data_IF_457679193995
#
_entry.id   IF_457679193995
#
_cell.length_a   1.000
_cell.length_b   1.000
_cell.length_c   1.000
_cell.angle_alpha   90.00
_cell.angle_beta   90.00
_cell.angle_gamma   90.00
#
_symmetry.space_group_name_H-M   'P 1'
#
loop_
_entity.id
_entity.type
_entity.pdbx_description
1 polymer ?
#
# COMPACT_ATOMS: atom_id res chain seq x y z
N UNK A 1 65.68 -84.51 -38.84
CA UNK A 1 66.09 -84.00 -38.11
C UNK A 1 64.87 -83.20 -37.92
N UNK A 2 64.04 -83.04 -36.33
CA UNK A 2 62.93 -82.33 -35.85
C UNK A 2 61.68 -82.06 -36.78
N UNK A 3 60.48 -82.65 -36.87
CA UNK A 3 59.54 -82.09 -35.73
C UNK A 3 59.37 -80.75 -35.37
N UNK A 4 57.66 -80.48 -34.86
CA UNK A 4 57.09 -79.34 -34.41
C UNK A 4 56.87 -78.24 -36.04
N UNK A 5 56.02 -77.49 -36.05
CA UNK A 5 54.67 -77.51 -35.20
C UNK A 5 53.52 -77.02 -36.54
N UNK A 6 52.55 -77.83 -36.39
CA UNK A 6 51.19 -77.51 -36.66
C UNK A 6 50.96 -77.36 -35.58
N UNK A 7 50.56 -76.01 -35.24
CA UNK A 7 49.86 -75.27 -34.25
C UNK A 7 49.98 -73.89 -33.97
N UNK A 8 50.08 -73.06 -34.91
CA UNK A 8 49.39 -71.54 -35.09
C UNK A 8 48.26 -70.99 -35.32
N UNK A 9 47.42 -71.79 -35.00
CA UNK A 9 45.89 -71.27 -35.70
C UNK A 9 44.82 -72.03 -34.26
N UNK A 10 45.21 -71.47 -32.79
CA UNK A 10 44.17 -72.49 -31.47
C UNK A 10 44.64 -71.59 -30.64
N UNK A 11 45.12 -70.57 -30.26
CA UNK A 11 45.85 -69.58 -29.12
C UNK A 11 45.67 -67.96 -29.28
N UNK A 12 44.84 -67.05 -29.60
CA UNK A 12 44.08 -66.31 -29.58
C UNK A 12 42.43 -66.43 -29.38
N UNK A 13 41.79 -67.50 -29.09
CA UNK A 13 40.53 -67.11 -28.85
C UNK A 13 40.46 -67.23 -27.41
N UNK A 14 41.24 -66.88 -26.69
CA UNK A 14 40.79 -66.02 -25.45
C UNK A 14 41.37 -65.20 -24.77
N UNK A 15 40.84 -64.20 -25.68
CA UNK A 15 40.09 -62.99 -24.55
C UNK A 15 38.83 -63.01 -24.65
N UNK A 16 38.98 -63.55 -23.26
CA UNK A 16 37.75 -64.36 -22.26
C UNK A 16 36.83 -63.01 -22.42
N UNK A 17 35.80 -63.22 -22.68
CA UNK A 17 34.11 -62.39 -22.78
C UNK A 17 34.32 -62.26 -21.44
N UNK A 18 34.22 -61.00 -20.85
CA UNK A 18 33.62 -59.94 -19.88
C UNK A 18 32.43 -60.66 -20.07
N UNK A 19 31.93 -61.71 -19.54
CA UNK A 19 30.66 -62.30 -19.24
C UNK A 19 29.58 -60.69 -18.93
N UNK A 20 29.03 -60.36 -19.13
CA UNK A 20 28.22 -59.18 -18.75
C UNK A 20 27.10 -60.15 -17.52
N UNK A 21 27.61 -60.65 -16.99
CA UNK A 21 26.08 -61.23 -15.90
C UNK A 21 26.09 -60.55 -14.66
N UNK A 22 26.81 -59.74 -14.41
CA UNK A 22 26.45 -58.58 -13.54
C UNK A 22 26.53 -57.04 -14.03
N UNK A 23 25.56 -57.08 -15.40
CA UNK A 23 25.06 -56.16 -15.31
C UNK A 23 23.82 -55.97 -14.35
N UNK A 24 24.11 -55.00 -13.33
CA UNK A 24 23.21 -54.92 -11.90
C UNK A 24 22.00 -54.08 -12.54
N UNK A 25 20.75 -55.25 -12.51
CA UNK A 25 19.49 -54.87 -12.50
C UNK A 25 19.57 -53.54 -12.16
N UNK A 26 19.87 -52.15 -13.41
CA UNK A 26 18.90 -51.46 -13.38
C UNK A 26 17.99 -51.28 -12.33
N UNK A 27 17.51 -51.49 -11.21
CA UNK A 27 16.16 -50.81 -9.95
C UNK A 27 16.40 -49.72 -10.53
N UNK A 28 15.69 -49.31 -11.58
CA UNK A 28 14.95 -48.09 -12.00
C UNK A 28 14.02 -47.82 -10.92
N UNK A 29 14.93 -46.92 -9.24
CA UNK A 29 14.00 -46.59 -8.37
C UNK A 29 13.20 -45.39 -8.55
N UNK A 30 11.77 -46.12 -8.73
CA UNK A 30 10.16 -45.44 -8.83
C UNK A 30 10.41 -44.25 -8.02
N UNK A 31 10.94 -43.17 -8.40
CA UNK A 31 10.58 -42.29 -7.57
C UNK A 31 9.13 -42.12 -8.32
N UNK A 32 8.57 -41.87 -6.57
CA UNK A 32 7.10 -41.82 -6.64
C UNK A 32 7.56 -40.11 -7.20
N UNK A 33 5.90 -39.70 -8.04
CA UNK A 33 6.25 -38.18 -7.95
C UNK A 33 5.30 -38.27 -7.02
N UNK A 34 6.21 -37.25 -6.26
CA UNK A 34 5.52 -36.88 -4.74
C UNK A 34 5.18 -35.69 -5.66
N UNK A 35 4.10 -35.27 -5.87
CA UNK A 35 3.69 -33.98 -6.66
C UNK A 35 4.44 -32.69 -5.21
N UNK A 36 5.16 -32.14 -5.89
CA UNK A 36 5.88 -30.91 -4.81
C UNK A 36 4.51 -30.37 -4.63
N UNK A 37 4.15 -30.03 -3.64
CA UNK A 37 3.19 -28.93 -2.76
C UNK A 37 3.58 -27.83 -3.10
N UNK A 38 3.35 -27.02 -4.43
CA UNK A 38 3.75 -26.03 -4.60
C UNK A 38 4.09 -25.00 -2.87
N UNK A 39 4.76 -24.43 -2.84
CA UNK A 39 4.79 -23.39 -1.73
C UNK A 39 4.23 -22.78 -1.37
N UNK A 40 3.38 -22.84 -0.48
CA UNK A 40 2.48 -21.66 0.23
C UNK A 40 2.64 -20.54 -0.70
N UNK A 41 1.45 -19.75 -0.96
CA UNK A 41 1.07 -18.72 -1.82
C UNK A 41 1.60 -17.74 -1.20
N UNK A 42 2.15 -17.82 0.11
CA UNK A 42 2.68 -16.99 1.50
C UNK A 42 4.10 -16.44 1.00
N UNK A 43 4.69 -17.76 0.30
CA UNK A 43 5.93 -18.23 0.79
C UNK A 43 7.17 -17.59 -0.61
N UNK A 44 6.14 -17.11 -1.71
CA UNK A 44 6.67 -15.79 -3.09
C UNK A 44 6.17 -14.76 -2.52
N UNK A 45 7.19 -13.58 -2.37
CA UNK A 45 6.81 -12.27 -1.80
C UNK A 45 6.60 -11.58 -3.41
N UNK A 46 5.59 -10.63 -3.01
CA UNK A 46 4.64 -10.18 -4.10
C UNK A 46 5.31 -8.66 -4.21
N UNK A 47 5.19 -8.33 -5.75
CA UNK A 47 5.43 -6.56 -5.88
C UNK A 47 3.92 -5.95 -5.50
N UNK A 48 4.10 -5.09 -4.19
CA UNK A 48 2.86 -4.83 -4.43
C UNK A 48 2.57 -3.20 -4.82
N UNK A 49 1.24 -3.01 -5.83
CA UNK A 49 1.45 -1.55 -6.55
C UNK A 49 0.57 -0.37 -5.88
N UNK A 50 1.28 0.54 -5.33
CA UNK A 50 0.31 1.48 -4.64
C UNK A 50 -0.23 2.68 -5.32
N UNK A 51 -1.38 3.14 -5.34
CA UNK A 51 -1.72 4.36 -5.73
C UNK A 51 -2.01 5.46 -4.64
N UNK A 52 -1.35 6.86 -5.05
CA UNK A 52 -1.55 7.85 -3.45
C UNK A 52 -2.35 8.43 -4.46
N UNK A 53 -3.57 9.28 -4.00
CA UNK A 53 -4.30 10.47 -4.49
C UNK A 53 -4.37 11.13 -3.29
N UNK A 54 -4.71 12.29 -3.93
CA UNK A 54 -4.91 13.31 -2.73
C UNK A 54 -4.29 14.69 -2.37
N UNK A 55 -4.01 15.32 -1.28
CA UNK A 55 -3.72 16.95 -1.57
C UNK A 55 -2.37 17.23 -1.33
N UNK A 56 -1.63 18.19 -0.38
CA UNK A 56 -0.75 18.32 0.07
C UNK A 56 0.07 16.97 0.45
N UNK A 57 -0.51 16.55 1.56
CA UNK A 57 0.11 15.19 2.34
C UNK A 57 0.51 14.08 1.34
N UNK A 58 0.01 13.95 0.42
CA UNK A 58 -0.19 13.17 -0.33
C UNK A 58 0.89 13.53 -1.45
N UNK A 59 0.89 15.34 -1.79
CA UNK A 59 2.51 15.72 -2.80
C UNK A 59 3.30 15.48 -1.74
N UNK A 60 3.56 15.59 -0.49
CA UNK A 60 4.86 15.62 -0.18
C UNK A 60 5.52 17.29 0.36
N UNK A 61 4.07 18.44 0.99
CA UNK A 61 4.40 19.68 1.21
C UNK A 61 4.79 19.51 2.64
N UNK A 62 5.95 19.80 2.65
CA UNK A 62 7.28 20.28 4.08
C UNK A 62 8.56 19.23 4.32
N UNK A 63 8.22 17.88 2.82
CA UNK A 63 9.21 17.00 2.60
C UNK A 63 10.41 17.77 2.23
N UNK A 64 11.86 17.77 3.29
CA UNK A 64 13.25 18.40 2.53
C UNK A 64 13.41 17.78 1.45
N UNK A 65 13.21 16.39 1.05
CA UNK A 65 14.01 15.89 0.13
C UNK A 65 12.90 15.78 -0.87
N UNK A 66 11.53 16.16 -1.32
CA UNK A 66 10.85 16.26 -2.44
C UNK A 66 10.24 14.97 -2.87
N UNK A 67 10.42 14.03 -2.26
CA UNK A 67 10.03 12.53 -2.49
C UNK A 67 8.69 11.56 -2.31
N UNK A 68 7.86 12.75 -1.42
CA UNK A 68 6.48 12.50 -1.48
C UNK A 68 6.12 12.57 -0.41
N UNK A 69 6.24 12.93 0.78
CA UNK A 69 5.68 13.25 2.12
C UNK A 69 5.83 11.61 2.76
N UNK A 70 5.17 10.97 3.37
CA UNK A 70 4.95 9.79 4.00
C UNK A 70 5.54 8.50 3.56
N UNK A 71 5.29 8.90 2.37
CA UNK A 71 5.53 7.53 0.56
C UNK A 71 7.09 6.60 0.91
N UNK A 72 7.84 7.64 0.95
CA UNK A 72 9.15 6.26 1.04
C UNK A 72 9.60 6.12 2.45
N UNK A 73 9.03 6.42 3.57
CA UNK A 73 8.78 5.75 4.85
C UNK A 73 8.17 4.56 4.52
N UNK A 74 7.33 4.66 4.34
CA UNK A 74 6.02 3.46 4.20
C UNK A 74 6.35 2.46 3.06
N UNK A 75 7.39 3.11 2.35
CA UNK A 75 7.47 1.82 1.30
C UNK A 75 8.78 1.28 1.52
N UNK A 76 9.23 1.46 2.48
CA UNK A 76 10.39 1.02 3.31
C UNK A 76 10.31 0.24 4.24
N UNK A 77 9.03 0.46 5.29
CA UNK A 77 8.32 -0.17 5.92
C UNK A 77 7.34 -1.56 5.51
N UNK A 78 6.67 -1.40 4.52
CA UNK A 78 6.13 -2.39 3.92
C UNK A 78 6.92 -3.42 2.96
N UNK A 79 8.09 -2.93 2.23
CA UNK A 79 9.16 -3.76 2.02
C UNK A 79 9.69 -4.45 2.83
N UNK A 80 10.03 -4.05 4.36
CA UNK A 80 10.45 -4.90 5.08
C UNK A 80 9.25 -5.94 5.78
N UNK A 81 8.14 -5.86 5.21
CA UNK A 81 7.30 -7.12 5.79
C UNK A 81 7.45 -8.42 5.13
N UNK A 82 7.23 -9.63 5.72
CA UNK A 82 7.13 -10.69 4.85
C UNK A 82 6.39 -11.02 3.76
N UNK A 83 7.00 -11.39 2.77
CA UNK A 83 5.59 -11.38 1.72
C UNK A 83 5.37 -10.00 0.63
N UNK A 84 6.03 -8.86 1.44
CA UNK A 84 5.96 -8.05 -0.19
C UNK A 84 7.95 -7.55 -0.25
N UNK A 85 7.72 -8.21 -1.56
CA UNK A 85 9.12 -7.71 -2.42
C UNK A 85 9.46 -6.18 -2.27
N UNK A 86 8.53 -5.67 -3.60
CA UNK A 86 9.02 -3.92 -3.88
C UNK A 86 7.29 -3.44 -3.76
N UNK A 87 7.32 -2.55 -3.01
CA UNK A 87 6.55 -1.77 -2.94
C UNK A 87 6.32 -0.14 -4.00
N UNK A 88 5.65 -0.72 -5.60
CA UNK A 88 5.56 0.51 -6.16
C UNK A 88 4.69 1.62 -5.97
N UNK A 89 4.84 2.89 -5.44
CA UNK A 89 3.96 4.01 -5.34
C UNK A 89 4.32 5.11 -6.93
N UNK A 90 2.56 4.81 -6.75
CA UNK A 90 2.54 5.92 -7.86
C UNK A 90 1.95 7.09 -7.19
N UNK A 91 2.34 8.08 -7.10
CA UNK A 91 2.12 9.45 -6.30
C UNK A 91 1.27 10.47 -7.29
N UNK A 92 -0.06 10.62 -7.25
CA UNK A 92 -0.63 12.18 -7.88
C UNK A 92 -1.35 12.97 -7.11
N UNK A 93 -0.63 13.38 -6.08
CA UNK A 93 -0.91 14.06 -4.75
C UNK A 93 -0.88 15.69 -5.56
N UNK A 94 -1.98 16.71 -5.17
CA UNK A 94 -1.64 17.83 -5.78
C UNK A 94 -1.87 18.68 -4.29
N UNK A 95 -0.92 19.79 -4.01
CA UNK A 95 -1.95 20.67 -3.17
C UNK A 95 -2.52 21.71 -3.26
N UNK A 96 -2.98 21.58 -1.90
CA UNK A 96 -4.17 22.55 -1.80
C UNK A 96 -5.60 21.82 -2.79
N UNK A 97 -5.78 20.64 -3.00
CA UNK A 97 -6.95 19.98 -3.84
C UNK A 97 -7.65 19.40 -2.64
N UNK A 98 -9.19 19.86 -2.88
CA UNK A 98 -10.27 19.57 -2.00
C UNK A 98 -10.56 18.40 -2.69
N UNK A 99 -11.86 18.03 -2.04
CA UNK A 99 -12.51 16.55 -2.52
C UNK A 99 -13.12 16.78 -3.65
N UNK A 100 -13.72 18.03 -4.33
CA UNK A 100 -14.51 18.27 -5.71
C UNK A 100 -13.22 18.49 -6.74
N UNK A 101 -11.76 18.30 -6.59
CA UNK A 101 -10.68 18.94 -7.16
C UNK A 101 -10.16 17.05 -7.46
N UNK A 102 -10.37 16.72 -6.64
CA UNK A 102 -9.49 15.23 -6.42
C UNK A 102 -10.31 14.54 -7.22
N UNK A 103 -11.70 14.28 -7.31
CA UNK A 103 -12.88 14.04 -8.03
C UNK A 103 -12.77 14.22 -9.66
N UNK A 104 -12.19 15.21 -9.90
CA UNK A 104 -11.64 15.31 -11.42
C UNK A 104 -10.41 14.95 -11.35
N UNK A 105 -9.17 14.90 -10.69
CA UNK A 105 -7.91 14.40 -10.96
C UNK A 105 -8.14 12.62 -11.07
N UNK A 106 -8.78 11.84 -10.39
CA UNK A 106 -8.92 10.61 -10.34
C UNK A 106 -9.68 10.05 -12.21
N UNK A 107 -10.43 11.07 -12.52
CA UNK A 107 -11.44 10.89 -14.17
C UNK A 107 -9.96 11.01 -15.04
N UNK A 108 -8.83 11.40 -14.35
CA UNK A 108 -8.09 11.43 -15.43
C UNK A 108 -7.46 10.02 -16.08
N UNK A 109 -6.83 10.47 -17.39
CA UNK A 109 -6.04 8.67 -18.26
C UNK A 109 -5.71 8.30 -17.10
N UNK A 110 -4.17 9.21 -17.02
CA UNK A 110 -3.45 8.45 -16.22
C UNK A 110 -3.66 8.09 -14.70
N UNK A 111 -4.41 8.84 -13.95
CA UNK A 111 -4.66 8.35 -12.57
C UNK A 111 -5.57 7.03 -12.51
N UNK A 112 -6.68 7.11 -13.55
CA UNK A 112 -7.51 5.61 -14.07
C UNK A 112 -6.70 4.97 -13.90
N UNK A 113 -5.82 5.15 -15.04
CA UNK A 113 -4.27 3.44 -15.28
C UNK A 113 -4.09 3.06 -14.10
N UNK A 114 -3.91 4.03 -13.14
CA UNK A 114 -3.25 3.73 -12.53
C UNK A 114 -3.94 3.20 -11.14
N UNK A 115 -5.23 3.36 -10.84
CA UNK A 115 -5.74 2.61 -10.24
C UNK A 115 -6.21 1.32 -10.29
N UNK A 116 -6.38 1.39 -11.77
CA UNK A 116 -7.15 0.09 -12.73
C UNK A 116 -5.55 -1.16 -12.24
N UNK A 117 -4.75 -0.85 -12.06
CA UNK A 117 -3.73 -1.67 -11.68
C UNK A 117 -2.93 -1.90 -10.57
N UNK A 118 -3.49 -0.87 -9.29
CA UNK A 118 -3.46 -1.43 -7.90
C UNK A 118 -3.76 -1.96 -6.94
N UNK A 119 -2.76 -2.76 -6.34
CA UNK A 119 -3.29 -2.99 -4.76
C UNK A 119 -4.14 -2.54 -4.05
N UNK A 120 -3.57 -1.54 -3.77
CA UNK A 120 -4.21 0.04 -2.77
C UNK A 120 -4.55 1.08 -3.36
N UNK A 121 -5.16 1.64 -3.09
CA UNK A 121 -5.41 3.38 -3.41
C UNK A 121 -5.42 3.81 -2.05
N UNK A 122 -4.25 4.50 -1.72
CA UNK A 122 -4.28 5.52 -0.03
C UNK A 122 -4.84 7.12 -0.83
N UNK A 123 -5.49 7.69 0.19
CA UNK A 123 -6.28 8.92 -0.07
C UNK A 123 -5.89 9.49 1.11
N UNK A 124 -5.37 10.81 0.50
CA UNK A 124 -5.60 11.67 2.01
C UNK A 124 -6.04 12.88 1.01
N UNK A 125 -7.79 13.35 2.05
CA UNK A 125 -8.09 14.52 1.50
C UNK A 125 -9.05 15.29 2.48
N UNK A 126 -9.52 16.45 2.18
CA UNK A 126 -10.38 17.24 3.26
C UNK A 126 -10.15 18.64 3.88
N UNK A 127 -9.26 18.21 4.51
CA UNK A 127 -8.39 19.21 5.24
C UNK A 127 -8.38 20.76 4.41
N UNK A 128 -8.69 20.64 2.87
CA UNK A 128 -8.36 21.69 2.47
C UNK A 128 -10.11 22.37 2.27
N UNK A 129 -10.80 21.75 2.38
CA UNK A 129 -12.42 21.73 2.74
C UNK A 129 -13.09 22.62 3.96
N UNK A 130 -12.20 21.63 4.95
CA UNK A 130 -12.22 22.54 6.33
C UNK A 130 -11.14 24.34 5.86
N UNK A 131 -10.67 24.55 5.32
CA UNK A 131 -9.76 25.49 5.22
C UNK A 131 -10.18 26.48 4.83
N UNK A 132 -10.66 26.13 3.38
CA UNK A 132 -11.85 27.13 2.78
C UNK A 132 -12.44 27.89 3.46
N UNK A 133 -14.03 27.00 4.52
CA UNK A 133 -14.57 27.44 5.36
C UNK A 133 -13.51 28.40 6.50
N UNK A 134 -13.18 27.76 6.87
CA UNK A 134 -12.30 28.40 8.65
C UNK A 134 -12.29 30.15 7.78
N UNK A 135 -11.28 29.87 6.69
CA UNK A 135 -10.68 31.43 5.79
C UNK A 135 -11.69 32.49 5.52
N UNK A 136 -13.24 31.69 5.93
CA UNK A 136 -14.30 32.91 5.50
C UNK A 136 -14.86 33.26 6.51
N UNK A 137 -14.33 32.20 8.12
CA UNK A 137 -15.40 32.65 9.16
C UNK A 137 -14.07 32.97 10.48
N UNK A 138 -13.14 33.75 9.99
CA UNK A 138 -11.90 33.97 11.14
C UNK A 138 -12.39 34.74 12.23
N UNK A 139 -13.56 35.33 11.60
CA UNK A 139 -14.05 36.39 13.05
C UNK A 139 -15.01 36.13 13.91
N UNK A 140 -15.36 34.64 13.17
CA UNK A 140 -16.50 34.22 14.51
C UNK A 140 -16.60 32.78 13.60
N UNK A 141 -16.18 31.58 14.26
CA UNK A 141 -16.33 30.28 14.02
C UNK A 141 -17.95 29.83 14.04
N UNK A 142 -18.55 29.72 13.01
CA UNK A 142 -19.70 28.91 13.04
C UNK A 142 -20.13 27.33 13.05
N UNK A 143 -20.09 26.40 13.63
CA UNK A 143 -20.36 24.94 13.34
C UNK A 143 -21.21 24.33 12.45
N UNK A 144 -22.41 25.46 12.73
CA UNK A 144 -23.17 25.01 11.56
C UNK A 144 -22.50 25.07 10.08
N UNK A 145 -22.04 26.28 9.92
CA UNK A 145 -21.47 26.14 8.27
C UNK A 145 -20.56 25.01 7.80
N UNK A 146 -19.90 24.86 9.39
CA UNK A 146 -19.24 23.28 9.06
C UNK A 146 -19.66 22.09 8.76
N UNK A 147 -20.70 21.98 9.45
CA UNK A 147 -21.40 20.89 9.68
C UNK A 147 -22.44 20.76 8.30
N UNK A 148 -22.61 22.13 7.58
CA UNK A 148 -23.12 22.05 6.37
C UNK A 148 -22.48 21.31 5.22
N UNK A 149 -21.29 22.34 5.12
CA UNK A 149 -20.22 21.60 4.48
C UNK A 149 -20.25 20.59 4.70
N UNK A 150 -19.79 19.79 5.44
CA UNK A 150 -19.75 18.10 5.89
C UNK A 150 -20.18 17.10 5.28
N UNK A 151 -21.61 17.68 5.34
CA UNK A 151 -22.63 16.76 4.56
C UNK A 151 -21.49 17.03 3.24
N UNK A 152 -21.71 17.90 2.26
CA UNK A 152 -21.32 18.42 0.98
C UNK A 152 -19.82 17.53 1.05
N UNK A 153 -19.10 17.43 1.46
CA UNK A 153 -17.61 16.52 1.62
C UNK A 153 -18.02 15.09 1.67
N UNK A 154 -18.93 14.52 2.62
CA UNK A 154 -19.23 13.23 2.64
C UNK A 154 -19.75 12.80 1.23
N UNK A 155 -20.91 13.46 0.83
CA UNK A 155 -21.32 13.12 -0.72
C UNK A 155 -19.73 13.16 -1.89
N UNK A 156 -19.16 14.24 -1.73
CA UNK A 156 -17.67 14.18 -2.75
C UNK A 156 -16.97 12.98 -1.94
N UNK A 157 -16.24 12.46 -1.11
CA UNK A 157 -16.16 11.66 -0.12
C UNK A 157 -16.55 10.39 -1.03
N UNK A 158 -17.99 10.11 -0.75
CA UNK A 158 -18.71 8.93 -1.55
C UNK A 158 -18.85 8.95 -2.80
N UNK A 159 -18.71 9.95 -3.69
CA UNK A 159 -18.66 9.69 -5.22
C UNK A 159 -17.38 8.66 -5.92
N UNK A 160 -16.09 9.80 -4.78
CA UNK A 160 -14.44 9.42 -4.77
C UNK A 160 -14.48 8.08 -4.61
N UNK A 161 -14.97 7.53 -3.84
CA UNK A 161 -14.94 5.96 -3.31
C UNK A 161 -15.58 5.13 -4.44
N UNK A 162 -16.74 5.59 -4.83
CA UNK A 162 -17.21 5.01 -5.92
C UNK A 162 -16.55 4.78 -7.10
N UNK A 163 -16.35 5.92 -7.57
CA UNK A 163 -15.16 6.11 -8.75
C UNK A 163 -14.18 5.09 -8.85
N UNK A 164 -13.35 5.38 -7.06
CA UNK A 164 -12.52 4.01 -7.68
C UNK A 164 -12.48 2.58 -7.19
N UNK A 165 -13.81 2.24 -6.75
CA UNK A 165 -14.72 0.43 -6.88
C UNK A 165 -15.01 0.43 -8.46
N UNK A 166 -15.24 1.22 -9.13
CA UNK A 166 -15.57 1.33 -10.26
C UNK A 166 -14.51 1.11 -11.16
N UNK A 167 -13.40 1.80 -11.46
CA UNK A 167 -12.19 1.31 -11.86
C UNK A 167 -11.36 0.10 -11.41
N UNK A 168 -11.31 -0.25 -10.15
CA UNK A 168 -10.76 -1.22 -9.77
C UNK A 168 -11.86 -1.75 -8.43
N UNK A 169 -12.60 -2.39 -8.17
CA UNK A 169 -13.34 -3.42 -7.58
C UNK A 169 -12.66 -3.70 -6.72
N UNK A 170 -11.66 -4.45 -6.82
CA UNK A 170 -10.62 -4.93 -6.18
C UNK A 170 -9.52 -4.12 -5.26
N UNK A 171 -8.98 -2.94 -5.05
CA UNK A 171 -8.48 -2.80 -4.68
C UNK A 171 -8.65 -2.25 -3.25
N UNK A 172 -7.78 -2.54 -2.49
CA UNK A 172 -7.64 -1.97 -0.90
C UNK A 172 -7.89 -0.53 -0.57
N UNK A 173 -8.71 0.20 0.13
CA UNK A 173 -8.93 1.74 -0.08
C UNK A 173 -8.11 1.83 1.40
N UNK A 174 -7.19 2.90 1.29
CA UNK A 174 -6.53 3.51 2.72
C UNK A 174 -6.91 4.97 2.76
N UNK A 175 -7.76 5.70 3.61
CA UNK A 175 -7.95 7.28 3.90
C UNK A 175 -7.79 7.45 5.22
N UNK A 176 -6.77 8.00 4.97
CA UNK A 176 -6.20 8.83 6.06
C UNK A 176 -7.16 9.85 6.60
N UNK A 177 -6.94 10.16 8.15
CA UNK A 177 -7.61 11.10 8.63
C UNK A 177 -7.17 12.51 8.79
N UNK A 178 -8.12 13.30 9.05
CA UNK A 178 -7.86 14.67 9.34
C UNK A 178 -6.97 14.79 10.56
N UNK A 179 -6.19 15.71 10.88
CA UNK A 179 -5.51 16.28 11.96
C UNK A 179 -5.61 17.76 12.01
N UNK A 180 -5.46 18.43 13.24
CA UNK A 180 -5.90 19.75 13.58
C UNK A 180 -3.97 20.54 13.38
N UNK A 181 -3.92 21.11 12.30
CA UNK A 181 -2.37 21.50 12.33
C UNK A 181 -1.77 23.28 13.12
N UNK A 182 -3.54 23.80 13.79
CA UNK A 182 -3.30 24.83 15.12
C UNK A 182 -3.42 24.69 16.33
N UNK A 183 -3.20 23.44 16.57
CA UNK A 183 -3.15 23.12 17.92
C UNK A 183 -2.35 23.85 18.68
N UNK A 184 -1.33 24.33 17.98
CA UNK A 184 0.03 25.46 18.86
C UNK A 184 -0.86 26.95 19.51
N UNK A 185 -1.23 27.40 17.72
CA UNK A 185 -1.90 28.64 18.03
C UNK A 185 -2.98 29.41 18.22
N UNK A 186 -3.78 28.03 18.47
CA UNK A 186 -5.39 28.43 18.47
C UNK A 186 -5.69 27.33 19.53
N UNK A 187 -4.76 27.07 20.54
CA UNK A 187 -5.18 25.72 21.77
C UNK A 187 -6.36 26.44 22.54
N UNK A 188 -6.45 27.30 22.46
CA UNK A 188 -7.63 27.87 23.39
C UNK A 188 -9.36 27.56 22.41
N UNK A 189 -8.84 27.41 21.43
CA UNK A 189 -10.37 27.41 19.81
C UNK A 189 -10.72 25.77 19.97
N UNK A 190 -11.11 25.69 21.21
CA UNK A 190 -11.66 23.95 21.62
C UNK A 190 -12.75 23.71 20.13
N UNK A 191 -13.62 24.35 19.66
CA UNK A 191 -14.21 24.15 18.36
C UNK A 191 -13.87 23.77 17.51
N UNK A 192 -12.52 24.09 16.98
CA UNK A 192 -11.01 23.28 15.81
C UNK A 192 -11.04 21.71 15.62
N UNK A 193 -11.08 21.38 16.87
CA UNK A 193 -10.56 19.95 17.64
C UNK A 193 -12.02 19.06 17.09
N UNK A 194 -13.47 20.11 18.00
CA UNK A 194 -14.46 19.47 17.74
C UNK A 194 -15.17 19.21 15.97
N UNK A 195 -14.15 20.18 15.15
CA UNK A 195 -14.95 20.22 14.10
C UNK A 195 -14.40 18.92 13.18
N UNK A 196 -12.78 18.80 13.41
CA UNK A 196 -11.55 17.61 12.80
C UNK A 196 -12.37 16.56 13.54
N UNK A 197 -12.58 16.42 14.34
CA UNK A 197 -13.27 15.02 15.06
C UNK A 197 -14.64 14.31 14.25
N UNK A 198 -15.43 15.29 14.25
CA UNK A 198 -16.83 15.58 13.64
C UNK A 198 -16.47 14.77 12.15
N UNK A 199 -15.71 15.69 11.50
CA UNK A 199 -15.53 15.02 9.71
C UNK A 199 -14.44 13.56 9.89
N UNK A 200 -13.75 13.71 11.25
CA UNK A 200 -13.23 12.15 10.74
C UNK A 200 -14.01 10.97 11.18
N UNK A 201 -15.30 11.21 12.02
CA UNK A 201 -16.23 10.60 12.19
C UNK A 201 -17.17 10.32 10.78
N UNK A 202 -17.53 11.56 10.45
CA UNK A 202 -18.24 11.55 9.29
C UNK A 202 -17.27 10.62 7.70
N UNK A 203 -16.35 10.64 7.82
CA UNK A 203 -15.13 9.88 6.73
C UNK A 203 -15.01 8.73 7.33
N UNK A 204 -15.02 8.12 8.74
CA UNK A 204 -15.10 6.73 8.87
C UNK A 204 -16.88 6.01 8.29
N UNK A 205 -17.39 7.01 8.62
CA UNK A 205 -19.16 6.37 8.53
C UNK A 205 -19.41 6.21 6.76
N UNK A 206 -18.77 6.90 5.87
CA UNK A 206 -18.90 7.28 4.75
C UNK A 206 -17.86 6.07 4.12
N UNK A 207 -16.72 5.46 4.66
CA UNK A 207 -15.72 4.89 4.47
C UNK A 207 -16.29 3.08 4.80
N UNK A 208 -17.15 2.94 6.41
CA UNK A 208 -17.65 1.79 6.34
C UNK A 208 -18.89 1.31 5.72
N UNK A 209 -19.24 1.73 4.81
CA UNK A 209 -19.76 1.07 3.15
C UNK A 209 -19.01 0.37 2.40
N UNK A 210 -17.99 0.48 2.43
CA UNK A 210 -16.87 -0.46 1.73
C UNK A 210 -16.21 -1.49 2.06
N UNK A 211 -16.02 -2.21 1.40
CA UNK A 211 -15.21 -3.52 2.18
C UNK A 211 -13.97 -3.48 1.60
N UNK A 212 -13.10 -4.41 2.06
CA UNK A 212 -11.29 -3.97 1.89
C UNK A 212 -10.76 -2.37 2.60
N UNK A 213 -11.89 -1.72 3.13
CA UNK A 213 -10.97 -0.41 3.14
C UNK A 213 -10.41 -0.27 4.63
N UNK A 214 -9.92 0.85 4.86
CA UNK A 214 -9.44 0.79 6.29
C UNK A 214 -8.92 2.56 6.42
N UNK A 215 -9.57 2.94 7.74
CA UNK A 215 -9.31 4.24 8.41
C UNK A 215 -8.13 4.11 8.98
N UNK A 216 -7.21 5.28 8.91
CA UNK A 216 -6.28 5.67 9.40
C UNK A 216 -6.39 7.20 9.98
N UNK A 217 -6.42 6.85 11.49
CA UNK A 217 -6.50 7.97 12.51
C UNK A 217 -5.38 8.28 12.68
N UNK A 218 -4.87 9.93 12.64
CA UNK A 218 -3.67 10.31 12.61
C UNK A 218 -3.34 11.54 13.60
N UNK A 219 -4.38 12.42 14.13
CA UNK A 219 -4.96 13.77 14.92
C UNK A 219 -4.25 13.35 15.90
N UNK A 220 -4.16 12.48 16.80
CA UNK A 220 -3.64 12.37 18.16
C UNK A 220 -2.09 12.65 18.06
N UNK A 221 -1.30 12.17 16.63
CA UNK A 221 -0.15 12.40 16.45
C UNK A 221 0.33 14.20 16.73
N UNK A 222 -0.74 14.68 16.39
CA UNK A 222 -0.41 16.89 16.66
C UNK A 222 -1.23 16.68 17.89
N UNK A 223 -1.54 16.49 18.61
CA UNK A 223 -2.17 17.09 19.62
C UNK A 223 -0.89 17.33 20.44
N UNK A 224 -0.35 16.16 21.38
CA UNK A 224 1.01 16.75 21.81
C UNK A 224 2.23 17.61 21.63
N UNK A 225 2.59 17.47 19.92
CA UNK A 225 3.83 17.66 19.47
C UNK A 225 4.12 18.88 19.21
N UNK A 226 3.21 19.96 19.69
CA UNK A 226 3.01 21.36 19.11
C UNK A 226 3.47 21.60 17.51
N UNK A 227 4.57 22.12 17.33
CA UNK A 227 5.30 22.87 16.16
C UNK A 227 5.79 21.55 15.58
N UNK A 228 6.63 20.58 16.73
CA UNK A 228 7.87 19.68 16.29
C UNK A 228 7.42 18.89 15.25
N UNK A 229 6.60 18.90 15.10
CA UNK A 229 6.14 17.66 13.47
C UNK A 229 6.03 18.62 12.01
N UNK A 230 5.56 19.81 12.42
CA UNK A 230 5.36 20.91 11.31
C UNK A 230 6.72 21.49 10.68
N UNK A 231 6.47 21.88 9.44
CA UNK A 231 7.17 22.63 8.69
C UNK A 231 7.20 23.94 9.12
N UNK A 232 8.18 25.07 8.17
CA UNK A 232 8.15 25.98 8.48
C UNK A 232 7.13 26.86 8.16
N UNK A 233 5.85 26.75 7.60
CA UNK A 233 4.75 27.42 7.92
C UNK A 233 3.44 26.77 8.46
N UNK A 234 3.95 26.11 9.74
CA UNK A 234 3.22 26.15 10.68
C UNK A 234 1.65 25.05 10.47
N UNK A 235 1.82 23.94 9.15
CA UNK A 235 0.75 23.59 8.64
C UNK A 235 0.61 22.10 8.47
N UNK A 236 1.90 22.19 7.59
CA UNK A 236 2.46 20.90 6.87
C UNK A 236 3.24 19.82 7.91
N UNK A 237 2.95 18.57 7.54
CA UNK A 237 4.14 18.12 8.63
C UNK A 237 6.04 18.31 7.81
N UNK A 238 6.62 18.54 8.76
CA UNK A 238 7.72 17.94 8.23
C UNK A 238 8.47 16.32 8.25
N UNK A 239 9.83 16.30 8.03
CA UNK A 239 10.17 14.96 7.61
C UNK A 239 9.77 14.02 8.91
N UNK A 240 9.85 14.68 10.10
CA UNK A 240 9.82 13.96 11.34
C UNK A 240 8.34 13.25 11.84
N UNK A 241 6.95 14.37 11.37
CA UNK A 241 5.74 14.01 11.20
C UNK A 241 5.65 13.21 10.26
N UNK A 242 5.95 13.29 8.64
CA UNK A 242 5.76 12.52 7.67
C UNK A 242 6.25 10.84 8.02
N UNK A 243 7.31 11.28 8.81
CA UNK A 243 7.64 9.61 9.72
C UNK A 243 6.91 8.52 10.22
N UNK A 244 6.13 9.54 11.49
CA UNK A 244 4.90 9.03 12.09
C UNK A 244 3.86 8.95 11.48
N UNK A 245 3.39 9.80 10.42
CA UNK A 245 2.26 8.83 9.51
C UNK A 245 2.23 7.65 8.53
N UNK A 246 3.70 7.72 8.51
CA UNK A 246 4.22 6.11 7.83
C UNK A 246 3.91 5.04 8.45
N UNK A 247 5.00 5.15 9.81
CA UNK A 247 4.78 4.34 10.75
C UNK A 247 3.18 4.09 11.50
N UNK A 248 2.30 5.08 11.27
CA UNK A 248 0.76 4.84 11.87
C UNK A 248 0.26 3.72 10.69
N UNK A 249 0.19 4.54 9.52
CA UNK A 249 -0.28 3.84 8.19
C UNK A 249 0.17 2.32 8.54
N UNK A 250 1.39 2.19 8.52
CA UNK A 250 2.43 0.81 8.61
C UNK A 250 1.62 0.16 9.56
N UNK A 251 1.61 0.43 10.58
CA UNK A 251 0.97 -0.26 11.88
C UNK A 251 -0.37 -1.12 11.84
N UNK A 252 -1.41 0.34 11.02
CA UNK A 252 -2.71 -0.52 11.16
C UNK A 252 -2.73 -0.98 9.82
N UNK A 253 -1.85 -1.14 8.54
CA UNK A 253 -2.49 -2.43 7.42
C UNK A 253 -1.41 -3.35 8.00
N UNK A 254 -0.84 -3.73 8.74
CA UNK A 254 -0.48 -4.60 9.26
C UNK A 254 -1.22 -5.05 10.32
N UNK A 255 -1.64 -4.80 10.99
CA UNK A 255 -2.29 -5.17 12.17
C UNK A 255 -3.55 -6.57 11.53
N UNK A 256 -3.20 -8.02 12.25
CA UNK A 256 -3.59 -8.75 11.86
C UNK A 256 -3.50 -9.36 10.29
N UNK A 257 -4.58 -9.90 9.79
CA UNK A 257 -4.76 -10.00 8.28
C UNK A 257 -5.04 -8.93 7.54
N UNK A 258 -4.91 -7.81 8.29
CA UNK A 258 -5.41 -5.92 7.21
C UNK A 258 -4.70 -6.38 6.23
N UNK A 259 -3.61 -6.04 5.81
CA UNK A 259 -3.07 -6.57 4.85
C UNK A 259 -3.08 -6.64 3.72
N UNK A 260 -3.58 -7.99 4.36
CA UNK A 260 -3.66 -9.51 3.35
C UNK A 260 -5.41 -9.28 2.75
N UNK A 261 -5.90 -8.70 3.60
CA UNK A 261 -7.31 -8.49 3.15
C UNK A 261 -7.41 -7.31 2.25
N UNK A 262 -6.64 -6.06 2.26
CA UNK A 262 -6.32 -4.99 1.64
C UNK A 262 -5.12 -5.34 0.19
N UNK A 263 -5.45 -6.47 0.14
CA UNK A 263 -4.41 -6.53 -1.15
C UNK A 263 -4.56 -7.90 -1.88
N UNK A 264 -6.24 -8.45 -1.38
CA UNK A 264 -6.79 -9.85 -1.75
C UNK A 264 -7.60 -9.44 -3.12
N UNK A 265 -7.08 -9.94 -4.04
CA UNK A 265 -7.63 -9.94 -5.96
C UNK A 265 -8.92 -10.94 -5.33
N UNK A 266 -9.72 -10.42 -5.69
CA UNK A 266 -10.90 -11.73 -6.29
C UNK A 266 -10.16 -12.90 -7.74
N UNK A 267 -10.96 -14.11 -7.28
CA UNK A 267 -9.70 -15.01 -8.51
C UNK A 267 -11.29 -14.76 -9.28
N UNK A 268 -11.09 -13.34 -10.23
CA UNK A 268 -12.33 -13.65 -11.44
C UNK A 268 -12.38 -15.65 -11.75
N UNK A 269 -14.18 -15.78 -11.73
CA UNK A 269 -14.64 -16.49 -12.16
C UNK A 269 -14.49 -16.85 -13.66
#
# INVERSE_FOLDING_TARGET
MKKWSVLILAFVFFLSGCSIEDAAKHVSRQVSDWEKDQPPEAFIPKNLNVTSVGDSLTQGVGDSTDSGGYVPYLEKLLESTDGVKDADFHNYGVRGNRTDQLLKKIKTDEVKSSIEKSDVVMITIGGNDIMKIFKQNLSKLKLDVFQQEQIAYQERLKEILDTIREYNPDAGIVLVGLYNPFNTWFSDIEEVEEIIDSWNEGSREVLDDYDRSLFVEIDDLFIDAGDELLFEDYFHPNDDGYELIAERMFKRMTKGETLASLTRKEKNQ
#
